data_IF_386988324267
#
_entry.id   IF_386988324267
#
_cell.length_a   1.000
_cell.length_b   1.000
_cell.length_c   1.000
_cell.angle_alpha   90.00
_cell.angle_beta   90.00
_cell.angle_gamma   90.00
#
_symmetry.space_group_name_H-M   'P 1'
#
loop_
_entity.id
_entity.type
_entity.pdbx_description
1 polymer ?
#
# COMPACT_ATOMS: atom_id res chain seq x y z
N UNK A 1 -28.72 1.90 -7.92
CA UNK A 1 -27.49 1.67 -7.57
C UNK A 1 -26.27 2.80 -7.69
N UNK A 2 -25.96 2.54 -9.12
CA UNK A 2 -24.89 3.04 -9.70
C UNK A 2 -25.37 4.74 -9.85
N UNK A 3 -25.99 4.92 -10.60
CA UNK A 3 -26.92 7.11 -10.19
C UNK A 3 -26.77 7.35 -9.06
N UNK A 4 -27.41 6.21 -8.34
CA UNK A 4 -27.67 7.16 -6.69
C UNK A 4 -26.05 7.47 -6.18
N UNK A 5 -25.64 6.33 -5.84
CA UNK A 5 -24.48 6.36 -5.62
C UNK A 5 -23.00 7.05 -6.15
N UNK A 6 -23.34 7.78 -7.39
CA UNK A 6 -22.83 8.60 -7.70
C UNK A 6 -23.07 10.14 -7.82
N UNK A 7 -24.07 10.38 -7.28
CA UNK A 7 -24.66 11.63 -6.39
C UNK A 7 -23.71 11.52 -4.99
N UNK A 8 -23.54 10.73 -4.61
CA UNK A 8 -23.05 10.78 -3.29
C UNK A 8 -21.69 10.99 -2.95
N UNK A 9 -20.92 10.86 -4.27
CA UNK A 9 -19.57 10.93 -4.27
C UNK A 9 -19.23 12.45 -3.85
N UNK A 10 -20.49 13.53 -4.10
CA UNK A 10 -19.78 14.91 -4.43
C UNK A 10 -20.86 15.39 -2.91
N UNK A 11 -21.61 14.72 -2.21
CA UNK A 11 -22.31 15.19 -0.96
C UNK A 11 -21.52 15.66 -0.04
N UNK A 12 -21.40 16.31 0.66
CA UNK A 12 -20.50 16.69 2.14
C UNK A 12 -20.66 15.41 3.17
N UNK A 13 -22.27 14.61 3.79
CA UNK A 13 -21.96 13.95 4.43
C UNK A 13 -23.34 12.71 3.97
N UNK A 14 -23.31 11.86 2.80
CA UNK A 14 -23.92 10.79 2.51
C UNK A 14 -23.75 9.73 3.58
N UNK A 15 -25.11 9.73 3.80
CA UNK A 15 -25.44 8.52 4.56
C UNK A 15 -25.27 7.09 3.19
N UNK A 16 -24.65 5.72 3.55
CA UNK A 16 -24.77 4.70 2.76
C UNK A 16 -25.72 3.51 3.51
N UNK A 17 -26.04 2.91 2.90
CA UNK A 17 -27.14 1.57 3.03
C UNK A 17 -26.05 0.27 3.37
N UNK A 18 -26.34 -0.37 3.66
CA UNK A 18 -25.34 -2.23 3.71
C UNK A 18 -25.70 -2.37 2.12
N UNK A 19 -26.56 -2.37 1.51
CA UNK A 19 -26.43 -3.01 -0.03
C UNK A 19 -25.76 -2.33 -0.65
N UNK A 20 -25.97 -0.63 -0.44
CA UNK A 20 -25.01 0.30 -1.29
C UNK A 20 -23.49 0.01 -1.16
N UNK A 21 -22.68 -0.40 0.49
CA UNK A 21 -21.84 -0.61 1.16
C UNK A 21 -21.55 -2.35 -0.20
N UNK A 22 -22.08 -3.04 0.10
CA UNK A 22 -22.13 -4.25 -0.72
C UNK A 22 -21.57 -4.02 -2.22
N UNK A 23 -22.48 -3.71 -2.52
CA UNK A 23 -22.61 -2.72 -4.14
C UNK A 23 -20.74 -2.46 -4.27
N UNK A 24 -20.58 -1.70 -3.54
CA UNK A 24 -19.23 -0.69 -3.34
C UNK A 24 -17.93 -1.86 -3.53
N UNK A 25 -17.97 -2.59 -2.41
CA UNK A 25 -16.80 -3.99 -2.57
C UNK A 25 -16.91 -4.84 -3.48
N UNK A 26 -18.49 -5.01 -4.16
CA UNK A 26 -18.39 -6.07 -5.69
C UNK A 26 -17.75 -5.80 -6.62
N UNK A 27 -17.87 -3.45 -6.97
CA UNK A 27 -17.03 -3.64 -8.01
C UNK A 27 -15.51 -2.58 -7.55
N UNK A 28 -14.97 -3.47 -7.00
CA UNK A 28 -13.83 -2.72 -6.71
C UNK A 28 -12.73 -3.55 -8.07
N UNK A 29 -12.94 -4.07 -8.05
CA UNK A 29 -12.25 -5.43 -9.57
C UNK A 29 -12.76 -4.63 -10.71
N UNK A 30 -14.22 -3.25 -10.98
CA UNK A 30 -14.67 -3.27 -12.24
C UNK A 30 -13.63 -2.53 -13.43
N UNK A 31 -13.81 -2.81 -14.27
CA UNK A 31 -12.92 -2.68 -15.34
C UNK A 31 -12.39 -1.74 -15.71
N UNK A 32 -14.17 -0.54 -15.65
CA UNK A 32 -14.27 0.78 -16.17
C UNK A 32 -13.29 1.44 -14.60
N UNK A 33 -12.32 2.47 -14.90
CA UNK A 33 -12.08 3.40 -14.15
C UNK A 33 -13.18 4.36 -13.61
N UNK A 34 -13.78 5.01 -14.37
CA UNK A 34 -15.04 5.54 -13.98
C UNK A 34 -16.09 4.86 -12.39
N UNK A 35 -16.18 3.82 -12.17
CA UNK A 35 -16.73 2.81 -11.77
C UNK A 35 -16.03 2.58 -10.62
N UNK A 36 -15.07 1.87 -10.80
CA UNK A 36 -13.96 0.99 -9.40
C UNK A 36 -12.82 2.98 -8.99
N UNK A 37 -12.03 3.62 -9.77
CA UNK A 37 -11.41 4.92 -9.13
C UNK A 37 -12.53 5.53 -8.40
N UNK A 38 -13.55 6.65 -9.53
CA UNK A 38 -14.09 7.92 -9.20
C UNK A 38 -15.16 7.60 -8.46
N UNK A 39 -15.79 6.24 -8.19
CA UNK A 39 -16.86 6.09 -7.63
C UNK A 39 -16.77 5.35 -5.88
N UNK A 40 -16.10 4.01 -6.90
CA UNK A 40 -16.40 2.90 -5.49
C UNK A 40 -15.14 3.17 -4.62
N UNK A 41 -13.80 3.29 -5.04
CA UNK A 41 -12.76 3.13 -4.32
C UNK A 41 -12.84 4.86 -3.49
N UNK A 42 -13.41 6.02 -3.94
CA UNK A 42 -13.41 7.31 -3.85
C UNK A 42 -14.45 7.17 -2.71
N UNK A 43 -15.67 6.07 -2.49
CA UNK A 43 -16.67 6.58 -1.69
C UNK A 43 -16.33 5.69 -0.56
N UNK A 44 -15.68 4.44 -0.72
CA UNK A 44 -14.82 3.47 0.52
C UNK A 44 -13.53 4.34 1.12
N UNK A 45 -13.18 5.20 0.28
CA UNK A 45 -11.89 5.99 0.68
C UNK A 45 -12.44 7.10 1.72
N UNK A 46 -13.44 7.70 1.45
CA UNK A 46 -14.02 9.04 1.62
C UNK A 46 -15.04 8.48 3.15
N UNK A 47 -15.27 7.57 3.08
CA UNK A 47 -16.20 6.66 3.82
C UNK A 47 -15.68 6.30 5.50
N UNK A 48 -14.51 5.67 4.96
CA UNK A 48 -13.48 5.54 6.02
C UNK A 48 -12.72 6.71 6.99
N UNK A 49 -12.10 7.47 5.62
CA UNK A 49 -11.26 8.52 6.17
C UNK A 49 -11.85 9.70 6.79
N UNK A 50 -13.34 9.88 6.21
CA UNK A 50 -14.09 11.31 6.77
C UNK A 50 -14.76 10.63 7.72
N UNK A 51 -15.06 9.38 8.28
CA UNK A 51 -15.79 8.88 9.50
C UNK A 51 -17.49 9.01 9.25
N UNK A 52 -17.63 8.79 7.34
CA UNK A 52 -19.19 9.03 6.82
C UNK A 52 -19.62 7.21 7.42
N UNK A 53 -19.12 6.37 7.57
CA UNK A 53 -19.46 5.22 8.48
C UNK A 53 -20.11 5.10 9.39
N UNK A 54 -20.75 4.27 9.95
CA UNK A 54 -20.91 3.47 11.29
C UNK A 54 -20.26 2.55 11.27
N UNK A 55 -20.00 2.06 12.67
CA UNK A 55 -18.91 1.16 13.49
C UNK A 55 -19.30 -0.03 12.52
N UNK A 56 -20.71 -0.28 12.57
CA UNK A 56 -20.99 -1.49 12.06
C UNK A 56 -20.70 -1.63 10.62
N UNK A 57 -20.85 -0.49 9.67
CA UNK A 57 -20.33 -0.52 8.73
C UNK A 57 -18.96 -0.82 8.05
N UNK A 58 -17.66 -0.30 9.14
CA UNK A 58 -16.56 -0.36 8.75
C UNK A 58 -16.47 -1.62 9.39
N UNK A 59 -16.70 -2.43 10.13
CA UNK A 59 -16.57 -3.83 10.79
C UNK A 59 -17.17 -4.88 9.69
N UNK A 60 -18.26 -4.68 8.57
CA UNK A 60 -19.17 -5.20 7.62
C UNK A 60 -17.87 -5.20 6.67
N UNK A 61 -17.31 -3.69 6.16
CA UNK A 61 -16.23 -3.62 5.14
C UNK A 61 -15.02 -4.59 5.19
N UNK A 62 -14.73 -4.47 6.86
CA UNK A 62 -13.80 -5.56 7.04
C UNK A 62 -13.68 -6.43 6.84
N UNK A 63 -14.69 -7.16 7.59
CA UNK A 63 -15.10 -9.01 7.17
C UNK A 63 -15.03 -9.01 5.74
N UNK A 64 -16.20 -8.23 4.82
CA UNK A 64 -16.29 -8.66 3.61
C UNK A 64 -14.65 -8.72 2.82
N UNK A 65 -14.36 -7.68 2.74
CA UNK A 65 -12.92 -7.33 2.34
C UNK A 65 -11.86 -8.48 2.71
N UNK A 66 -11.58 -8.84 3.39
CA UNK A 66 -10.85 -9.83 4.18
C UNK A 66 -11.54 -11.00 4.20
N UNK A 67 -12.57 -11.53 3.75
CA UNK A 67 -13.13 -12.90 3.03
C UNK A 67 -12.12 -13.62 1.83
N UNK A 68 -12.78 -14.91 1.92
CA UNK A 68 -12.29 -15.36 0.25
C UNK A 68 -11.33 -14.92 0.09
N UNK A 69 -10.01 -15.63 0.45
CA UNK A 69 -8.20 -15.13 0.23
C UNK A 69 -8.18 -13.60 0.57
N UNK A 70 -8.73 -13.24 0.51
CA UNK A 70 -8.91 -11.21 0.49
C UNK A 70 -8.03 -10.73 -0.68
N UNK A 71 -6.65 -9.88 -0.12
CA UNK A 71 -5.68 -9.56 -1.24
C UNK A 71 -4.86 -10.36 -1.96
N UNK A 72 -4.94 -11.96 -1.06
CA UNK A 72 -3.98 -12.99 -2.04
C UNK A 72 -5.25 -13.70 -2.90
N UNK A 73 -6.48 -13.41 -2.96
CA UNK A 73 -7.38 -14.21 -3.97
C UNK A 73 -6.69 -13.71 -5.40
N UNK A 74 -6.74 -15.52 -5.98
CA UNK A 74 -6.30 -14.69 -7.56
C UNK A 74 -4.95 -14.41 -7.58
N UNK A 75 -3.82 -14.96 -6.86
CA UNK A 75 -2.46 -13.28 -6.75
C UNK A 75 -1.58 -14.11 -8.18
N UNK A 76 -1.98 -15.54 -8.63
CA UNK A 76 -1.30 -15.95 -9.82
C UNK A 76 -1.80 -15.60 -11.26
N UNK A 77 -2.99 -15.07 -11.02
CA UNK A 77 -3.71 -14.67 -12.39
C UNK A 77 -3.23 -12.96 -12.43
N UNK A 78 -3.67 -12.37 -14.19
CA UNK A 78 -3.43 -11.24 -14.72
C UNK A 78 -4.63 -10.23 -14.70
N UNK A 79 -4.70 -9.10 -15.07
CA UNK A 79 -5.90 -7.98 -15.63
C UNK A 79 -6.45 -8.05 -14.18
N UNK A 80 -8.03 -8.63 -14.55
CA UNK A 80 -9.47 -8.10 -13.98
C UNK A 80 -8.96 -8.75 -12.35
N UNK A 81 -8.58 -9.92 -12.40
CA UNK A 81 -7.86 -10.07 -11.14
C UNK A 81 -6.96 -9.03 -10.55
N UNK A 82 -6.03 -8.25 -11.05
CA UNK A 82 -5.18 -7.46 -10.66
C UNK A 82 -5.85 -6.93 -9.57
N UNK A 83 -6.81 -5.92 -10.74
CA UNK A 83 -7.74 -5.03 -10.23
C UNK A 83 -8.07 -5.33 -8.97
N UNK A 84 -9.20 -6.21 -8.20
CA UNK A 84 -9.84 -6.59 -7.98
C UNK A 84 -8.61 -6.78 -6.36
N UNK A 85 -7.34 -7.27 -6.45
CA UNK A 85 -6.53 -7.41 -5.01
C UNK A 85 -5.70 -6.10 -5.12
N UNK A 86 -5.36 -5.23 -6.26
CA UNK A 86 -4.62 -3.85 -6.11
C UNK A 86 -5.80 -2.75 -5.29
N UNK A 87 -6.88 -3.02 -5.63
CA UNK A 87 -7.79 -2.16 -5.07
C UNK A 87 -8.37 -2.68 -3.26
N UNK A 88 -8.69 -4.04 -3.31
CA UNK A 88 -8.40 -4.39 -1.83
C UNK A 88 -6.98 -3.89 -0.92
N UNK A 89 -6.20 -3.79 -1.47
CA UNK A 89 -5.07 -3.48 -0.94
C UNK A 89 -5.07 -1.64 -0.48
N UNK A 90 -5.63 -0.76 -1.42
CA UNK A 90 -5.59 0.58 -0.91
C UNK A 90 -6.84 0.07 0.51
N UNK A 91 -8.33 -0.58 0.58
CA UNK A 91 -9.46 -0.29 1.27
C UNK A 91 -8.60 -1.22 2.56
N UNK A 92 -7.71 -2.21 2.41
CA UNK A 92 -6.95 -2.48 3.53
C UNK A 92 -5.72 -1.49 4.11
N UNK A 93 -5.41 -0.62 3.60
CA UNK A 93 -4.55 0.54 4.27
C UNK A 93 -5.30 1.57 4.53
N UNK A 94 -6.54 1.77 4.08
CA UNK A 94 -7.81 2.80 4.69
C UNK A 94 -8.14 2.47 6.03
N UNK A 95 -8.42 0.69 5.80
CA UNK A 95 -9.17 0.52 7.22
C UNK A 95 -7.97 0.52 8.19
N UNK A 96 -6.47 0.45 8.17
CA UNK A 96 -5.89 -0.09 8.75
C UNK A 96 -5.12 1.08 9.72
N UNK A 97 -4.92 2.24 8.65
CA UNK A 97 -5.22 3.71 8.65
C UNK A 97 -5.77 4.31 9.93
N UNK A 98 -7.01 4.05 9.41
CA UNK A 98 -8.31 4.74 10.87
C UNK A 98 -8.39 4.00 11.48
N UNK A 99 -7.90 2.88 11.53
CA UNK A 99 -7.70 1.64 13.22
C UNK A 99 -6.48 2.32 13.88
N UNK A 100 -5.41 2.49 12.95
CA UNK A 100 -4.36 3.31 14.21
C UNK A 100 -4.35 4.03 14.62
N UNK A 101 -4.72 5.55 13.84
CA UNK A 101 -5.29 7.05 14.28
C UNK A 101 -5.97 7.13 15.72
N UNK A 102 -5.20 7.60 16.77
CA UNK A 102 -5.97 7.99 17.51
C UNK A 102 -7.27 8.81 18.07
N UNK A 103 -7.37 9.74 16.66
CA UNK A 103 -8.20 10.56 16.52
C UNK A 103 -9.57 10.14 15.89
N UNK A 104 -9.12 9.03 15.35
CA UNK A 104 -10.38 8.08 14.75
C UNK A 104 -11.60 7.74 15.51
N UNK A 105 -12.78 7.75 14.90
CA UNK A 105 -13.46 6.97 15.72
C UNK A 105 -13.57 5.79 15.44
N UNK A 106 -12.62 5.01 14.68
CA UNK A 106 -12.27 3.83 14.53
C UNK A 106 -11.38 3.03 15.08
N UNK A 107 -10.61 4.20 15.93
CA UNK A 107 -9.11 3.72 16.55
C UNK A 107 -9.46 2.71 17.48
N UNK A 108 -8.67 1.49 16.99
CA UNK A 108 -8.96 0.06 17.80
C UNK A 108 -10.00 -0.28 17.99
N UNK A 109 -10.86 -0.32 16.38
CA UNK A 109 -11.73 -0.94 16.27
C UNK A 109 -12.28 -2.14 15.42
N UNK A 110 -11.17 -2.45 14.57
CA UNK A 110 -10.57 -3.80 13.96
C UNK A 110 -11.22 -5.08 15.33
N UNK A 111 -12.07 -6.06 14.65
CA UNK A 111 -11.59 -7.09 15.54
C UNK A 111 -10.33 -7.38 15.52
N UNK A 112 -9.72 -8.11 16.56
CA UNK A 112 -8.16 -8.92 16.38
C UNK A 112 -8.09 -9.81 15.53
N UNK A 113 -8.94 -10.95 15.11
CA UNK A 113 -8.59 -11.67 14.10
C UNK A 113 -8.39 -10.90 12.62
N UNK A 114 -9.42 -9.94 12.34
CA UNK A 114 -9.59 -9.25 11.05
C UNK A 114 -8.14 -8.17 10.95
N UNK A 115 -7.79 -7.74 12.12
CA UNK A 115 -6.91 -7.10 12.06
C UNK A 115 -5.16 -7.76 11.99
N UNK A 116 -5.33 -8.75 12.73
CA UNK A 116 -3.87 -9.68 12.51
C UNK A 116 -4.05 -10.59 10.56
N UNK A 117 -5.57 -10.82 10.18
CA UNK A 117 -5.46 -11.14 8.57
C UNK A 117 -5.05 -9.67 8.27
N UNK A 118 -5.48 -8.76 7.97
CA UNK A 118 -4.92 -7.29 7.20
C UNK A 118 -3.75 -6.69 7.49
N UNK A 119 -2.77 -7.47 8.81
CA UNK A 119 -1.61 -7.22 9.26
C UNK A 119 -0.37 -8.06 8.31
N UNK A 120 -1.24 -9.32 8.41
CA UNK A 120 -0.53 -10.36 7.85
C UNK A 120 -0.33 -10.60 6.30
N UNK A 121 -1.18 -10.35 5.61
CA UNK A 121 -1.32 -10.54 3.99
C UNK A 121 -0.60 -9.05 3.67
N UNK A 122 -0.79 -7.72 4.19
CA UNK A 122 -0.31 -6.89 3.87
C UNK A 122 1.19 -7.02 4.16
N UNK A 123 1.83 -7.57 5.15
CA UNK A 123 3.48 -7.74 5.12
C UNK A 123 3.66 -8.71 4.09
N UNK A 124 3.19 -9.39 3.67
CA UNK A 124 3.39 -10.53 2.42
C UNK A 124 2.75 -10.74 1.02
N UNK A 125 2.12 -9.19 0.73
CA UNK A 125 1.05 -9.17 -0.56
C UNK A 125 2.59 -8.99 -1.76
N UNK A 126 3.13 -8.13 -1.00
CA UNK A 126 4.59 -7.48 -2.60
C UNK A 126 5.74 -8.88 -2.77
N UNK A 127 5.78 -9.60 -1.66
CA UNK A 127 6.34 -10.78 -1.80
C UNK A 127 5.82 -11.55 -3.10
N UNK A 128 4.22 -11.56 -2.87
CA UNK A 128 3.88 -12.67 -4.08
C UNK A 128 3.06 -11.99 -5.20
N UNK A 129 3.11 -10.85 -5.43
CA UNK A 129 2.53 -9.78 -6.37
C UNK A 129 3.75 -10.23 -7.82
N UNK A 130 3.03 -9.81 -8.96
CA UNK A 130 4.03 -10.40 -9.89
C UNK A 130 3.38 -9.46 -11.56
N UNK A 131 2.28 -9.02 -10.96
CA UNK A 131 1.96 -7.88 -12.18
C UNK A 131 2.58 -6.72 -11.69
N UNK A 132 3.00 -6.08 -12.85
CA UNK A 132 3.77 -4.34 -12.45
C UNK A 132 3.25 -3.30 -13.41
N UNK A 133 2.14 -3.83 -13.85
CA UNK A 133 1.48 -2.77 -14.38
C UNK A 133 1.24 -2.08 -13.41
N UNK A 134 1.78 -0.50 -13.82
CA UNK A 134 1.05 1.01 -13.55
C UNK A 134 -0.28 1.24 -14.15
N UNK A 135 -0.48 1.52 -15.39
CA UNK A 135 -1.16 2.51 -16.28
C UNK A 135 -1.51 1.49 -17.06
N UNK A 136 -2.90 1.23 -17.22
CA UNK A 136 -3.76 0.18 -18.50
C UNK A 136 -4.30 0.58 -19.24
N UNK A 137 -4.36 0.92 -20.89
CA UNK A 137 -4.46 1.81 -21.59
C UNK A 137 -6.33 1.69 -21.96
N UNK A 138 -6.27 0.01 -21.42
CA UNK A 138 -7.84 -0.81 -21.19
C UNK A 138 -8.68 -0.35 -19.92
N UNK A 139 -7.71 -0.48 -18.86
CA UNK A 139 -8.26 -0.23 -17.32
C UNK A 139 -8.01 0.70 -16.36
N UNK A 140 -7.41 1.79 -16.99
CA UNK A 140 -6.69 2.86 -16.41
C UNK A 140 -5.62 2.62 -15.11
N UNK A 141 -5.65 3.03 -14.30
CA UNK A 141 -4.59 2.76 -13.18
C UNK A 141 -5.18 1.18 -12.56
N UNK A 142 -4.04 0.27 -12.55
CA UNK A 142 -3.67 -1.31 -11.90
C UNK A 142 -2.83 -0.77 -10.82
N UNK A 143 -1.67 -1.21 -11.04
CA UNK A 143 -1.04 -0.12 -9.64
C UNK A 143 -0.49 -1.10 -8.38
N UNK A 144 -0.67 -2.12 -8.92
CA UNK A 144 -0.66 -3.97 -7.76
C UNK A 144 0.66 -3.83 -6.63
N UNK A 145 1.41 -3.10 -7.38
CA UNK A 145 2.86 -2.37 -6.18
C UNK A 145 2.76 -1.54 -5.86
N UNK A 146 2.32 -0.17 -6.41
CA UNK A 146 1.77 0.77 -5.88
C UNK A 146 1.17 0.86 -4.74
N UNK A 147 -0.15 0.20 -4.79
CA UNK A 147 -1.21 -0.26 -3.34
C UNK A 147 -0.74 -0.94 -2.62
N UNK A 148 0.67 -1.96 -3.03
CA UNK A 148 1.02 -2.99 -2.44
C UNK A 148 1.56 -1.68 -1.54
N UNK A 149 2.74 -0.99 -1.54
CA UNK A 149 3.61 -0.11 -1.03
C UNK A 149 2.69 0.51 -0.28
N UNK A 150 1.45 1.36 -0.63
CA UNK A 150 0.58 2.11 0.37
C UNK A 150 -0.33 1.33 1.82
N UNK A 151 -0.33 0.04 1.48
CA UNK A 151 -0.62 -1.11 2.28
C UNK A 151 0.39 -1.30 3.49
N UNK A 152 1.82 -2.04 2.80
CA UNK A 152 2.93 -1.76 3.33
C UNK A 152 3.13 -1.00 4.41
N UNK A 153 3.44 -0.14 4.13
CA UNK A 153 3.47 1.37 5.00
C UNK A 153 2.20 0.95 6.53
N UNK A 154 1.37 1.19 5.95
CA UNK A 154 0.32 1.61 7.07
C UNK A 154 0.25 0.04 8.17
N UNK A 155 0.91 -1.02 6.94
CA UNK A 155 1.06 -2.14 8.41
C UNK A 155 2.26 -1.96 9.36
N UNK A 156 3.04 -1.15 8.41
CA UNK A 156 4.45 -1.43 9.73
C UNK A 156 4.39 0.33 10.52
N UNK A 157 3.28 0.72 10.00
CA UNK A 157 3.18 1.99 11.12
C UNK A 157 1.73 1.74 12.54
N UNK A 158 1.52 0.91 11.78
CA UNK A 158 0.23 0.50 12.52
C UNK A 158 0.81 -0.02 14.28
N UNK A 159 -0.03 0.48 15.23
CA UNK A 159 0.11 0.38 16.85
C UNK A 159 0.75 -1.25 16.75
N UNK A 160 0.00 -1.63 16.26
CA UNK A 160 0.06 -3.50 16.64
C UNK A 160 0.87 -4.36 15.87
N UNK A 161 1.54 -3.48 14.72
CA UNK A 161 2.79 -4.41 14.03
C UNK A 161 3.95 -4.53 15.00
N UNK A 162 4.37 -5.76 15.29
CA UNK A 162 5.54 -6.49 16.19
C UNK A 162 6.71 -5.85 15.52
N UNK A 163 7.54 -5.13 16.48
CA UNK A 163 9.04 -4.36 16.46
C UNK A 163 9.63 -5.27 15.28
N UNK A 164 9.78 -7.04 15.88
CA UNK A 164 10.40 -8.46 15.71
C UNK A 164 10.26 -8.58 14.16
N UNK A 165 9.11 -7.77 13.11
CA UNK A 165 9.08 -8.50 12.21
C UNK A 165 9.41 -7.08 10.98
N UNK A 166 10.13 -5.95 11.89
CA UNK A 166 10.55 -4.80 11.09
C UNK A 166 11.53 -5.02 9.90
N UNK A 167 12.52 -6.74 10.76
CA UNK A 167 13.75 -7.62 9.13
C UNK A 167 12.84 -8.10 8.58
N UNK A 168 11.38 -8.87 8.26
CA UNK A 168 10.53 -8.64 7.51
C UNK A 168 10.00 -7.90 6.18
N UNK A 169 10.00 -6.69 6.71
CA UNK A 169 9.87 -5.59 6.00
C UNK A 169 11.14 -5.59 4.70
N UNK A 170 12.32 -5.24 5.50
CA UNK A 170 13.62 -5.32 4.56
C UNK A 170 13.87 -6.46 3.46
N UNK A 171 13.73 -7.37 3.63
CA UNK A 171 13.20 -8.92 3.60
C UNK A 171 12.79 -8.88 1.96
N UNK A 172 11.37 -8.31 2.65
CA UNK A 172 10.41 -8.20 1.16
C UNK A 172 11.07 -7.12 0.42
N UNK A 173 10.95 -5.66 0.79
CA UNK A 173 11.56 -5.00 -0.16
C UNK A 173 13.06 -4.93 -0.88
N UNK A 174 13.48 -5.52 -0.29
CA UNK A 174 15.06 -6.20 -1.28
C UNK A 174 14.91 -7.12 -2.26
N UNK A 175 13.98 -8.32 -2.07
CA UNK A 175 13.42 -9.46 -2.79
C UNK A 175 12.63 -8.58 -3.97
N UNK A 176 11.52 -7.14 -3.63
CA UNK A 176 10.97 -6.66 -4.79
C UNK A 176 11.84 -6.58 -5.78
N UNK A 177 13.27 -5.23 -5.38
CA UNK A 177 14.11 -5.19 -6.32
C UNK A 177 15.44 -5.81 -6.83
N UNK A 178 15.09 -6.96 -6.15
CA UNK A 178 16.38 -7.87 -6.77
C UNK A 178 15.39 -8.64 -7.78
N UNK A 179 14.32 -8.78 -8.38
CA UNK A 179 12.96 -9.76 -9.10
C UNK A 179 12.29 -8.84 -9.92
N UNK A 180 12.55 -7.55 -9.40
CA UNK A 180 11.20 -6.78 -10.95
C UNK A 180 12.46 -6.53 -11.97
N UNK A 181 12.33 -6.81 -12.97
CA UNK A 181 13.36 -6.55 -14.22
C UNK A 181 12.79 -5.75 -15.38
N UNK A 182 11.70 -5.02 -14.58
CA UNK A 182 11.26 -3.45 -15.46
C UNK A 182 11.43 -2.81 -14.81
N UNK A 183 11.54 -1.32 -15.28
CA UNK A 183 11.93 0.00 -14.72
C UNK A 183 10.40 0.53 -14.41
N UNK A 184 10.26 0.93 -13.32
CA UNK A 184 9.18 1.35 -12.77
C UNK A 184 8.64 2.93 -13.20
N UNK A 185 8.08 3.22 -13.58
CA UNK A 185 6.79 4.65 -14.35
C UNK A 185 5.93 5.43 -13.77
N UNK A 186 5.38 4.65 -13.30
CA UNK A 186 3.83 4.96 -12.36
C UNK A 186 4.30 5.57 -11.44
N UNK A 187 5.28 6.00 -10.47
CA UNK A 187 5.43 6.14 -9.15
C UNK A 187 5.45 4.66 -7.90
N UNK A 188 5.61 3.64 -8.52
CA UNK A 188 5.75 2.61 -7.77
C UNK A 188 7.14 2.39 -6.87
N UNK A 189 8.10 2.95 -7.32
CA UNK A 189 9.62 3.25 -6.46
C UNK A 189 9.52 4.19 -5.39
N UNK A 190 8.43 5.33 -5.55
CA UNK A 190 7.88 6.64 -5.08
C UNK A 190 7.16 6.02 -3.53
N UNK A 191 6.39 5.38 -4.08
CA UNK A 191 5.56 4.55 -3.02
C UNK A 191 6.24 3.63 -2.06
N UNK A 192 6.97 2.88 -2.43
CA UNK A 192 7.85 1.87 -2.02
C UNK A 192 8.73 2.47 -1.27
N UNK A 193 9.22 3.86 -1.37
CA UNK A 193 9.95 4.66 -0.65
C UNK A 193 9.15 4.91 0.79
N UNK A 194 7.90 5.34 0.83
CA UNK A 194 7.59 5.34 2.17
C UNK A 194 7.13 4.64 3.06
N UNK A 195 7.29 3.20 2.94
CA UNK A 195 7.62 1.84 3.53
C UNK A 195 9.13 2.15 4.19
N UNK A 196 9.52 2.89 3.61
CA UNK A 196 10.95 3.37 4.73
C UNK A 196 10.73 4.86 5.82
N UNK A 197 10.11 5.64 4.76
CA UNK A 197 10.55 7.27 5.63
C UNK A 197 9.59 7.64 6.31
N UNK A 198 7.96 6.94 6.16
CA UNK A 198 7.19 7.00 6.79
C UNK A 198 7.28 6.15 8.64
N UNK A 199 7.67 5.23 8.51
CA UNK A 199 7.91 4.22 9.71
C UNK A 199 9.13 5.04 10.74
N UNK A 200 9.98 5.21 10.04
CA UNK A 200 11.10 6.57 10.43
C UNK A 200 10.70 7.46 10.70
N UNK A 201 9.87 8.66 9.98
CA UNK A 201 9.34 9.58 10.79
C UNK A 201 8.31 9.30 12.07
N UNK A 202 7.54 8.06 12.46
CA UNK A 202 6.75 7.69 13.17
C UNK A 202 7.72 7.10 14.40
N UNK A 203 9.18 6.80 14.32
CA UNK A 203 9.56 6.31 15.11
C UNK A 203 9.83 4.78 15.10
N UNK A 204 9.01 4.34 14.22
CA UNK A 204 9.06 2.39 14.13
C UNK A 204 10.29 1.84 13.30
N UNK A 205 10.72 2.62 12.57
CA UNK A 205 11.79 1.96 11.81
C UNK A 205 13.29 3.21 12.60
N UNK A 206 14.27 2.57 13.17
CA UNK A 206 15.39 3.10 13.22
C UNK A 206 16.36 3.72 11.83
N UNK A 207 16.95 4.65 11.42
CA UNK A 207 17.72 4.79 10.27
C UNK A 207 19.07 4.35 9.89
N UNK A 208 19.40 3.66 11.38
CA UNK A 208 21.09 3.06 11.17
C UNK A 208 20.39 1.78 10.33
N UNK A 209 19.00 0.95 11.22
CA UNK A 209 19.02 -0.46 10.42
C UNK A 209 18.72 -0.46 9.20
N UNK A 210 18.14 0.89 8.77
CA UNK A 210 17.51 0.74 7.11
C UNK A 210 19.57 1.70 6.11
N UNK A 211 20.30 1.79 6.82
CA UNK A 211 21.38 2.41 6.51
C UNK A 211 22.21 0.72 6.34
N UNK A 212 22.19 0.33 7.87
CA UNK A 212 22.42 -1.51 7.68
C UNK A 212 22.46 -2.01 6.19
N UNK A 213 20.77 -2.27 5.99
CA UNK A 213 20.25 -3.12 5.27
C UNK A 213 20.81 -2.53 3.83
N UNK A 214 20.78 -1.03 3.49
CA UNK A 214 21.30 -0.78 2.61
C UNK A 214 22.59 -1.60 1.77
N UNK A 215 23.56 -1.60 2.95
CA UNK A 215 24.89 -2.04 2.85
C UNK A 215 24.87 -3.25 2.58
N UNK A 216 23.60 -4.02 3.18
CA UNK A 216 23.72 -5.75 2.31
C UNK A 216 23.44 -5.84 0.85
N UNK A 217 22.69 -4.90 0.03
CA UNK A 217 22.16 -4.91 -1.05
C UNK A 217 23.51 -5.42 -1.92
N UNK A 218 23.23 -5.86 -2.98
CA UNK A 218 25.00 -6.46 -3.92
C UNK A 218 23.30 -6.17 -4.84
N UNK A 219 24.15 -5.28 -6.53
CA UNK A 219 23.29 -5.64 -7.53
C UNK A 219 24.60 -5.51 -8.61
N UNK A 220 24.80 -6.65 -9.09
CA UNK A 220 25.27 -7.12 -10.66
C UNK A 220 24.48 -6.39 -11.67
N UNK A 221 25.26 -5.74 -12.08
CA UNK A 221 24.91 -4.75 -13.17
C UNK A 221 25.52 -5.13 -14.42
N UNK A 222 25.29 -6.62 -15.29
CA UNK A 222 26.01 -7.17 -16.48
C UNK A 222 25.11 -6.37 -17.72
N UNK A 223 23.46 -6.84 -17.35
CA UNK A 223 22.60 -6.88 -18.41
C UNK A 223 22.01 -5.77 -18.02
N UNK A 224 20.70 -5.10 -19.24
CA UNK A 224 20.02 -3.98 -18.87
C UNK A 224 18.75 -4.21 -17.65
N UNK A 225 18.41 -5.26 -17.66
CA UNK A 225 17.23 -5.72 -16.71
C UNK A 225 17.64 -5.51 -15.09
N UNK A 226 19.28 -5.92 -15.26
CA UNK A 226 20.03 -5.66 -13.71
C UNK A 226 20.40 -4.51 -13.46
N UNK A 227 20.52 -3.16 -14.76
CA UNK A 227 20.35 -1.58 -14.48
C UNK A 227 19.11 -1.56 -13.73
N UNK A 228 17.92 -2.31 -14.42
CA UNK A 228 16.62 -1.41 -14.35
C UNK A 228 16.29 -2.07 -12.77
N UNK A 229 16.51 -2.98 -12.24
CA UNK A 229 16.88 -3.77 -10.96
C UNK A 229 17.71 -2.39 -9.67
N UNK A 230 18.87 -2.33 -10.06
CA UNK A 230 19.27 -1.03 -9.40
C UNK A 230 18.51 0.12 -9.26
N UNK A 231 18.67 0.84 -10.30
CA UNK A 231 17.81 1.58 -11.00
C UNK A 231 16.83 2.10 -9.68
N UNK A 232 15.79 1.41 -10.04
CA UNK A 232 14.60 1.05 -9.36
C UNK A 232 14.61 1.49 -7.96
N UNK A 233 15.97 0.87 -6.87
CA UNK A 233 16.54 1.08 -5.41
C UNK A 233 16.85 2.46 -5.44
N UNK A 234 17.55 2.51 -6.46
CA UNK A 234 18.43 3.90 -6.26
C UNK A 234 16.82 5.30 -6.27
N UNK A 235 16.09 4.73 -7.29
CA UNK A 235 14.81 6.22 -7.07
C UNK A 235 13.97 5.64 -5.78
N UNK A 236 14.20 4.99 -5.09
CA UNK A 236 13.23 4.64 -4.19
C UNK A 236 14.42 5.66 -3.08
N UNK A 237 15.11 5.27 -2.84
CA UNK A 237 16.22 5.70 -1.75
C UNK A 237 16.26 7.63 -1.89
N UNK A 238 16.64 7.80 -3.06
CA UNK A 238 16.53 9.13 -3.76
C UNK A 238 15.40 9.92 -3.12
N UNK A 239 14.39 9.38 -2.84
CA UNK A 239 12.46 9.64 -2.14
C UNK A 239 13.20 9.54 -0.65
N UNK A 240 13.43 8.26 -0.44
CA UNK A 240 13.73 8.65 1.03
C UNK A 240 14.60 9.71 1.87
N UNK A 241 15.55 9.88 1.18
CA UNK A 241 16.68 11.13 1.27
C UNK A 241 16.19 11.98 1.18
N UNK A 242 15.10 12.98 0.26
CA UNK A 242 14.63 13.92 0.36
C UNK A 242 13.28 14.24 0.94
N UNK A 243 13.07 13.04 1.63
CA UNK A 243 11.23 13.41 2.28
C UNK A 243 12.16 13.50 3.70
N UNK A 244 13.19 12.63 3.83
CA UNK A 244 13.93 12.82 5.34
C UNK A 244 15.16 14.24 5.81
N UNK A 245 15.29 14.58 4.20
CA UNK A 245 16.12 16.06 4.41
C UNK A 245 15.38 17.10 4.72
N UNK A 246 14.34 17.02 3.53
CA UNK A 246 13.05 18.32 3.81
C UNK A 246 12.18 18.82 5.55
N UNK A 247 12.42 17.66 5.81
CA UNK A 247 11.99 17.66 7.18
C UNK A 247 13.38 17.89 8.58
N UNK A 248 13.92 17.66 7.92
CA UNK A 248 15.42 17.97 8.84
C UNK A 248 15.44 17.33 10.05
N UNK A 249 15.73 15.54 9.61
CA UNK A 249 15.97 14.53 10.34
C UNK A 249 16.55 13.21 9.75
N UNK A 250 17.16 13.36 8.42
CA UNK A 250 18.08 12.74 8.40
C UNK A 250 19.51 12.59 8.82
N UNK A 251 19.52 11.21 9.49
CA UNK A 251 20.88 11.18 9.73
C UNK A 251 22.35 11.01 8.87
N UNK A 252 23.41 11.31 9.76
CA UNK A 252 24.55 11.17 8.82
C UNK A 252 25.28 9.69 8.23
N UNK A 253 24.51 8.47 8.85
CA UNK A 253 24.52 7.25 8.59
C UNK A 253 23.84 6.69 7.37
N UNK A 254 22.83 6.76 7.69
CA UNK A 254 21.57 7.00 6.36
C UNK A 254 21.85 7.41 5.05
N UNK A 255 22.16 9.10 5.21
CA UNK A 255 22.42 9.56 4.29
C UNK A 255 24.09 8.96 3.55
N UNK A 256 25.26 8.78 4.49
CA UNK A 256 26.53 8.26 3.49
C UNK A 256 25.58 6.84 3.36
N UNK A 257 25.35 6.13 3.25
CA UNK A 257 24.44 4.97 2.99
C UNK A 257 23.81 5.13 1.75
N UNK A 258 22.97 6.00 1.57
CA UNK A 258 22.34 6.33 0.16
C UNK A 258 23.50 6.52 -0.61
N UNK A 259 24.08 8.01 -0.33
CA UNK A 259 24.91 8.65 -1.30
C UNK A 259 25.86 7.47 -2.14
N UNK A 260 26.17 6.47 -0.96
CA UNK A 260 27.47 5.49 -0.89
C UNK A 260 26.65 4.49 -2.40
N UNK A 261 25.39 4.59 -2.23
CA UNK A 261 24.77 3.30 -3.81
C UNK A 261 24.62 4.21 -4.86
N UNK A 262 25.33 3.92 -5.50
CA UNK A 262 26.33 3.86 -6.92
C UNK A 262 26.95 3.16 -7.47
N UNK A 263 26.98 2.55 -8.84
CA UNK A 263 27.43 2.16 -10.19
C UNK A 263 28.47 2.47 -10.19
#
# INVERSE_FOLDING_TARGET
>A
MYQELQSKVTEEKPSYSREEIQWLLEHLGDPSPEIRDDLVFTSLARGIQEELFTREQFHFIAETISSDEGIEKEIDKIGLSTLERSFRALVYANLLSADANQQSIFYQRLKADIRYILLDQGLHYLEKEKDTTGFSSQYGWVHAFAHGADLLTEVVCHPDFPNDKVHKVFNTLGQIFKRISIRFTDDEDWRLARVLYEPILQGKIEQEQVASWIKTLDFLIEEREDFYKFSNLRSCLLEVYIQLDQRNVLQDELKKAIQSFQY
#
